data_IF_352941671556
#
_entry.id   IF_352941671556
#
_cell.length_a   1.000
_cell.length_b   1.000
_cell.length_c   1.000
_cell.angle_alpha   90.00
_cell.angle_beta   90.00
_cell.angle_gamma   90.00
#
_symmetry.space_group_name_H-M   'P 1'
#
loop_
_entity.id
_entity.type
_entity.pdbx_description
1 polymer ?
#
# COMPACT_ATOMS: atom_id res chain seq x y z
N UNK A 1 -6.48 3.30 -7.21
CA UNK A 1 -5.59 3.75 -5.91
C UNK A 1 -5.35 2.56 -4.95
N UNK A 2 -6.34 1.59 -5.11
CA UNK A 2 -6.35 0.05 -4.50
C UNK A 2 -5.80 -0.82 -4.98
N UNK A 3 -5.90 -0.74 -6.64
CA UNK A 3 -5.46 -1.74 -7.70
C UNK A 3 -4.04 -1.17 -7.59
N UNK A 4 -3.92 -0.32 -8.09
CA UNK A 4 -2.50 0.32 -8.45
C UNK A 4 -0.89 0.37 -7.12
N UNK A 5 -2.31 0.33 -5.68
CA UNK A 5 -1.13 -0.19 -4.67
C UNK A 5 -0.99 -1.46 -4.85
N UNK A 6 -1.85 -2.71 -5.05
CA UNK A 6 -2.04 -3.81 -5.43
C UNK A 6 -0.95 -4.34 -5.92
N UNK A 7 -0.54 -3.65 -7.73
CA UNK A 7 0.31 -3.78 -8.05
C UNK A 7 1.83 -3.26 -8.11
N UNK A 8 1.94 -1.91 -7.00
CA UNK A 8 3.36 -1.65 -6.37
C UNK A 8 4.18 -2.98 -6.22
N UNK A 9 2.97 -3.37 -4.73
CA UNK A 9 3.36 -4.53 -4.12
C UNK A 9 3.90 -5.57 -4.60
N UNK A 10 2.88 -6.35 -6.24
CA UNK A 10 3.49 -7.05 -6.89
C UNK A 10 4.78 -6.98 -7.72
N UNK A 11 4.94 -5.45 -8.10
CA UNK A 11 6.48 -5.46 -8.62
C UNK A 11 7.28 -5.51 -7.39
N UNK A 12 7.42 -4.97 -5.95
CA UNK A 12 8.33 -5.03 -5.70
C UNK A 12 8.15 -6.45 -4.70
N UNK A 13 7.38 -7.29 -4.28
CA UNK A 13 7.58 -8.51 -3.87
C UNK A 13 7.01 -9.49 -4.23
N UNK A 14 6.30 -9.77 -5.51
CA UNK A 14 6.18 -10.60 -6.75
C UNK A 14 4.56 -11.08 -5.97
N UNK A 15 4.13 -12.26 -6.41
CA UNK A 15 2.84 -13.15 -6.18
C UNK A 15 2.67 -13.14 -5.03
N UNK A 16 3.75 -13.80 -4.22
CA UNK A 16 3.53 -14.10 -2.54
C UNK A 16 2.98 -12.68 -1.30
N UNK A 17 2.68 -11.77 -2.29
CA UNK A 17 2.67 -10.20 -1.52
C UNK A 17 1.21 -9.92 -1.55
N UNK A 18 0.94 -10.50 -2.58
CA UNK A 18 -0.81 -10.70 -2.60
C UNK A 18 -1.75 -11.04 -2.02
N UNK A 19 -0.68 -12.59 -1.52
CA UNK A 19 -1.87 -13.44 -0.48
C UNK A 19 -1.58 -12.86 0.91
N UNK A 20 -0.92 -12.29 1.15
CA UNK A 20 -0.25 -11.83 2.45
C UNK A 20 -0.48 -10.07 2.65
N UNK A 21 -0.66 -9.71 1.52
CA UNK A 21 -1.28 -7.96 1.66
C UNK A 21 -1.81 -7.48 0.34
N UNK A 22 -3.39 -6.54 0.97
CA UNK A 22 -4.53 -6.25 -0.16
C UNK A 22 -4.95 -5.07 0.39
N UNK A 23 -5.11 -4.00 -0.46
CA UNK A 23 -5.15 -2.34 -0.71
C UNK A 23 -6.79 -2.64 -0.41
N UNK A 24 -7.10 -2.36 0.67
CA UNK A 24 -9.02 -2.68 0.97
C UNK A 24 -10.14 -1.36 0.48
N UNK A 25 -8.90 -0.02 1.49
CA UNK A 25 -10.04 0.89 1.15
C UNK A 25 -8.99 2.36 1.34
N UNK A 26 -9.59 3.34 0.95
CA UNK A 26 -8.77 4.94 1.06
C UNK A 26 -10.12 5.28 1.38
N UNK A 27 -9.42 6.36 3.14
CA UNK A 27 -10.27 7.16 3.36
C UNK A 27 -9.61 7.78 4.38
N UNK A 28 -9.71 9.14 4.20
CA UNK A 28 -8.97 10.23 4.79
C UNK A 28 -7.83 10.59 4.42
N UNK A 29 -7.20 10.39 2.85
CA UNK A 29 -5.90 9.93 2.75
C UNK A 29 -5.24 9.23 3.73
N UNK A 30 -5.49 8.19 4.29
CA UNK A 30 -5.21 6.33 4.94
C UNK A 30 -5.85 5.47 4.06
N UNK A 31 -4.56 4.90 3.84
CA UNK A 31 -4.85 3.48 2.90
C UNK A 31 -5.14 2.40 3.64
N UNK A 32 -5.73 2.17 3.77
CA UNK A 32 -6.44 0.52 5.06
C UNK A 32 -5.56 -0.74 3.93
N UNK A 33 -4.66 -1.38 4.14
CA UNK A 33 -4.13 -2.43 3.70
C UNK A 33 -4.57 -3.86 4.83
N UNK A 34 -5.39 -4.30 3.92
CA UNK A 34 -5.40 -6.02 5.01
C UNK A 34 -4.56 -6.80 4.81
N UNK A 35 -3.63 -7.07 5.80
CA UNK A 35 -2.05 -7.88 5.53
C UNK A 35 -2.40 -9.15 6.72
N UNK A 36 -2.26 -10.73 6.31
CA UNK A 36 -2.24 -11.23 6.87
C UNK A 36 -0.95 -12.22 7.87
N UNK A 37 0.06 -11.44 7.26
CA UNK A 37 1.60 -11.88 7.46
C UNK A 37 2.06 -10.44 8.65
N UNK A 38 2.35 -10.61 9.81
CA UNK A 38 3.17 -9.50 10.22
C UNK A 38 4.62 -9.41 9.59
N UNK A 39 5.17 -10.29 9.53
CA UNK A 39 6.13 -9.38 8.72
C UNK A 39 6.54 -9.02 6.90
N UNK A 40 5.28 -9.43 6.63
CA UNK A 40 4.58 -8.48 5.42
C UNK A 40 4.46 -7.27 5.68
N UNK A 41 3.72 -7.26 7.04
CA UNK A 41 2.98 -5.67 7.22
C UNK A 41 4.61 -5.10 7.91
N UNK A 42 5.42 -5.75 8.63
CA UNK A 42 6.39 -4.99 9.03
C UNK A 42 7.72 -4.61 7.89
N UNK A 43 7.38 -5.45 7.20
CA UNK A 43 8.15 -4.88 5.56
C UNK A 43 7.43 -3.69 5.09
N UNK A 44 6.40 -3.66 4.60
CA UNK A 44 5.48 -2.83 3.99
C UNK A 44 5.88 -1.17 5.08
N UNK A 45 5.93 -1.29 5.97
CA UNK A 45 5.90 -0.31 6.90
C UNK A 45 7.49 0.39 6.98
N UNK A 46 8.32 -0.38 6.73
CA UNK A 46 9.59 -0.23 6.39
C UNK A 46 9.63 0.67 5.15
N UNK A 47 9.45 0.25 3.92
CA UNK A 47 9.14 0.89 2.62
C UNK A 47 7.95 1.94 2.45
N UNK A 48 7.41 2.24 3.49
CA UNK A 48 6.20 2.91 3.66
C UNK A 48 6.41 4.57 2.68
N UNK A 49 7.53 4.86 3.09
CA UNK A 49 7.81 6.26 3.01
C UNK A 49 7.57 6.04 1.09
N UNK A 50 8.42 5.18 0.62
CA UNK A 50 9.27 4.90 -0.66
C UNK A 50 7.74 4.65 -1.55
N UNK A 51 7.14 3.75 -0.76
CA UNK A 51 5.74 3.42 -1.48
C UNK A 51 4.61 4.20 -1.76
N UNK A 52 4.27 5.41 -0.80
CA UNK A 52 3.64 6.13 -0.82
C UNK A 52 4.08 7.56 -1.50
N UNK A 53 5.21 7.76 -2.03
CA UNK A 53 5.84 8.69 -2.65
C UNK A 53 5.58 8.13 -4.09
N UNK A 54 6.42 6.74 -4.42
CA UNK A 54 5.49 6.20 -5.89
C UNK A 54 4.16 5.93 -6.23
N UNK A 55 3.73 5.87 -5.35
CA UNK A 55 2.11 5.37 -5.75
C UNK A 55 1.63 7.06 -5.62
N UNK A 56 1.59 8.25 -4.99
CA UNK A 56 1.67 9.80 -4.95
C UNK A 56 2.17 9.97 -6.53
N UNK A 57 3.34 9.73 -6.70
CA UNK A 57 4.33 10.27 -8.14
C UNK A 57 3.09 9.36 -9.04
N UNK A 58 1.71 8.60 -9.20
CA UNK A 58 1.40 7.96 -10.18
C UNK A 58 0.11 8.47 -10.29
N UNK A 59 -0.33 9.41 -9.57
CA UNK A 59 -1.52 10.31 -9.43
C UNK A 59 -1.33 11.54 -9.30
N UNK A 60 -0.33 12.01 -10.26
CA UNK A 60 -0.36 13.67 -9.91
C UNK A 60 -1.77 14.37 -10.14
N UNK A 61 -1.92 15.35 -8.92
CA UNK A 61 -3.13 16.09 -9.46
C UNK A 61 -4.80 15.77 -8.27
N UNK A 62 -4.64 14.37 -8.12
CA UNK A 62 -5.42 13.62 -7.41
C UNK A 62 -5.73 14.54 -5.56
N UNK A 63 -6.57 14.85 -5.27
CA UNK A 63 -6.51 15.31 -4.10
C UNK A 63 -6.93 14.03 -3.05
N UNK A 64 -6.72 12.83 -3.46
CA UNK A 64 -6.51 11.54 -2.70
C UNK A 64 -5.01 11.03 -2.26
N UNK A 65 -4.22 11.97 -2.42
CA UNK A 65 -2.81 11.86 -1.81
C UNK A 65 -2.67 10.84 -0.13
N UNK A 66 -1.93 9.45 -0.62
CA UNK A 66 -2.16 9.20 0.62
C UNK A 66 -1.24 9.64 1.60
N UNK A 67 -1.14 9.71 2.70
CA UNK A 67 0.11 10.48 3.50
C UNK A 67 -0.04 9.41 4.69
N UNK A 68 -0.63 8.47 4.93
CA UNK A 68 -0.25 7.13 5.63
C UNK A 68 -1.05 5.81 5.28
N UNK A 69 -0.22 4.95 5.54
CA UNK A 69 -0.85 3.34 5.15
C UNK A 69 -1.45 3.11 6.98
N UNK A 70 -2.42 2.21 7.04
CA UNK A 70 -2.98 1.65 7.92
C UNK A 70 -3.20 0.47 7.86
N UNK A 71 -2.73 -0.79 8.33
CA UNK A 71 -2.34 -2.36 8.38
C UNK A 71 -3.80 -2.69 9.50
N UNK A 72 -4.41 -3.74 8.30
CA UNK A 72 -5.00 -4.58 9.22
C UNK A 72 -4.51 -5.63 9.26
N UNK A 73 -4.05 -6.19 10.68
CA UNK A 73 -3.15 -7.89 10.53
C UNK A 73 -3.76 -8.20 11.72
#
# INVERSE_FOLDING_TARGET
MCEEFDKLLLGEWGEKIRVNAKALYLKDKVLTVACLSPVAAQEIKIKEVELLERINLRFPGQEKTIERLRMLI
#
